data_IF_996943386997
#
_entry.id   IF_996943386997
#
_cell.length_a   1.000
_cell.length_b   1.000
_cell.length_c   1.000
_cell.angle_alpha   90.00
_cell.angle_beta   90.00
_cell.angle_gamma   90.00
#
_symmetry.space_group_name_H-M   'P 1'
#
loop_
_entity.id
_entity.type
_entity.pdbx_description
1 polymer ?
#
# COMPACT_ATOMS: atom_id res chain seq x y z
N UNK A 1 -19.08 37.34 27.19
CA UNK A 1 -19.48 36.78 26.24
C UNK A 1 -18.45 36.29 25.15
N UNK A 2 -18.83 35.18 24.92
CA UNK A 2 -17.52 34.15 23.92
C UNK A 2 -17.62 34.82 22.45
N UNK A 3 -17.04 35.44 22.34
CA UNK A 3 -17.30 36.09 20.78
C UNK A 3 -16.71 34.88 19.95
N UNK A 4 -17.61 34.61 19.07
CA UNK A 4 -17.88 33.65 18.26
C UNK A 4 -16.75 34.68 16.89
N UNK A 5 -15.80 34.17 16.90
CA UNK A 5 -15.23 34.88 15.48
C UNK A 5 -15.73 33.76 14.79
N UNK A 6 -16.66 34.52 13.73
CA UNK A 6 -17.04 34.19 12.60
C UNK A 6 -16.01 34.12 11.51
N UNK A 7 -15.86 32.87 10.72
CA UNK A 7 -14.99 32.29 9.65
C UNK A 7 -14.65 33.55 8.97
N UNK A 8 -13.70 33.95 8.78
CA UNK A 8 -13.35 34.78 7.45
C UNK A 8 -13.29 34.36 6.01
N UNK A 9 -13.61 35.23 5.54
CA UNK A 9 -13.89 34.58 3.91
C UNK A 9 -13.04 35.17 2.87
N UNK A 10 -11.89 34.85 2.39
CA UNK A 10 -10.91 35.34 1.80
C UNK A 10 -11.11 34.82 0.03
N UNK A 11 -11.06 35.64 -0.90
CA UNK A 11 -11.11 35.44 -2.25
C UNK A 11 -9.72 35.53 -2.64
N UNK A 12 -8.80 34.90 -3.45
CA UNK A 12 -7.34 34.81 -4.23
C UNK A 12 -7.31 34.55 -5.68
N UNK A 13 -6.85 35.12 -6.10
CA UNK A 13 -6.38 35.18 -7.42
C UNK A 13 -5.29 34.46 -7.67
N UNK A 14 -4.58 33.72 -8.94
CA UNK A 14 -3.41 33.13 -9.07
C UNK A 14 -2.05 34.11 -9.74
N UNK A 15 -2.86 35.52 -9.25
CA UNK A 15 -2.16 36.66 -9.34
C UNK A 15 -1.98 37.59 -8.04
N UNK A 16 -2.52 36.87 -7.22
CA UNK A 16 -2.31 37.86 -5.79
C UNK A 16 -1.30 37.27 -5.33
N UNK A 17 -0.20 38.60 -4.95
CA UNK A 17 1.11 38.79 -4.23
C UNK A 17 1.12 37.55 -3.04
N UNK A 18 2.25 37.05 -3.02
CA UNK A 18 2.52 36.10 -2.12
C UNK A 18 1.46 34.77 -2.07
N UNK A 19 0.85 34.37 -3.07
CA UNK A 19 0.24 33.15 -3.71
C UNK A 19 -0.73 32.45 -2.55
N UNK A 20 -1.36 30.99 -2.48
CA UNK A 20 -1.47 30.62 -1.34
C UNK A 20 -0.73 30.82 0.33
N UNK A 21 0.46 30.16 0.21
CA UNK A 21 0.94 30.22 1.28
C UNK A 21 1.03 31.60 2.08
N UNK A 22 1.07 32.81 1.54
CA UNK A 22 1.08 34.30 2.26
C UNK A 22 -0.63 34.41 2.48
N UNK A 23 -1.50 33.84 1.40
CA UNK A 23 -2.94 34.20 2.36
C UNK A 23 -3.37 32.88 3.19
N UNK A 24 -2.88 31.99 3.07
CA UNK A 24 -2.88 30.90 4.67
C UNK A 24 -1.77 31.59 5.99
N UNK A 25 -1.10 32.12 5.27
CA UNK A 25 -0.04 32.81 6.98
C UNK A 25 -0.88 33.53 7.70
N UNK A 26 -2.09 34.64 7.36
CA UNK A 26 -2.89 35.45 7.63
C UNK A 26 -4.09 35.32 7.90
N UNK A 27 -4.45 33.68 7.79
CA UNK A 27 -5.71 33.46 8.58
C UNK A 27 -6.25 32.98 9.81
N UNK A 28 -7.04 33.21 10.72
CA UNK A 28 -7.20 32.21 11.57
C UNK A 28 -7.77 30.75 11.46
N UNK A 29 -7.83 29.98 12.70
CA UNK A 29 -8.65 28.34 12.57
C UNK A 29 -9.88 28.89 12.18
N UNK A 30 -10.54 28.04 11.30
CA UNK A 30 -11.82 28.18 10.61
C UNK A 30 -12.18 28.34 9.64
N UNK A 31 -11.00 29.30 9.18
CA UNK A 31 -11.05 30.59 8.06
C UNK A 31 -11.29 29.82 6.73
N UNK A 32 -12.11 30.37 5.82
CA UNK A 32 -12.23 29.74 4.00
C UNK A 32 -11.43 30.67 3.15
N UNK A 33 -10.72 30.18 2.47
CA UNK A 33 -10.13 30.49 0.60
C UNK A 33 -11.09 30.09 -0.20
N UNK A 34 -11.51 30.91 -1.13
CA UNK A 34 -12.46 31.01 -2.25
C UNK A 34 -10.88 31.33 -3.55
N UNK A 35 -10.93 30.05 -4.19
CA UNK A 35 -9.87 30.29 -5.46
C UNK A 35 -10.48 31.10 -7.51
N UNK A 36 -10.14 31.72 -7.47
CA UNK A 36 -10.82 32.19 -8.64
C UNK A 36 -9.86 31.44 -9.87
N UNK A 37 -10.79 31.48 -10.97
CA UNK A 37 -10.26 30.61 -11.80
C UNK A 37 -8.45 31.08 -12.50
N UNK A 38 -7.63 30.11 -12.29
CA UNK A 38 -6.34 30.38 -12.35
C UNK A 38 -5.72 29.16 -12.55
N UNK A 39 -4.12 29.18 -12.85
CA UNK A 39 -2.92 27.83 -12.62
C UNK A 39 -1.59 29.25 -11.55
N UNK A 40 -2.26 28.67 -10.19
CA UNK A 40 -1.38 28.38 -8.66
C UNK A 40 0.22 27.90 -8.51
N UNK A 41 0.79 28.60 -9.04
CA UNK A 41 1.95 27.94 -9.64
C UNK A 41 3.30 28.77 -8.75
N UNK A 42 4.40 28.12 -8.87
CA UNK A 42 5.71 28.87 -7.86
C UNK A 42 5.73 28.14 -6.99
N UNK A 43 6.60 29.31 -5.99
CA UNK A 43 7.49 28.51 -5.05
C UNK A 43 6.33 28.86 -3.16
N UNK A 44 4.98 29.91 -3.91
CA UNK A 44 4.09 30.38 -2.55
C UNK A 44 2.91 29.32 -3.01
N UNK A 45 3.31 28.50 -3.68
CA UNK A 45 2.12 27.28 -3.90
C UNK A 45 2.03 25.79 -3.57
N UNK A 46 3.13 25.75 -2.60
CA UNK A 46 4.05 24.96 -2.58
C UNK A 46 4.19 24.33 -0.81
N UNK A 47 4.75 23.33 -0.32
CA UNK A 47 5.61 23.51 1.04
C UNK A 47 4.76 24.27 1.86
N UNK A 48 3.09 24.26 1.83
CA UNK A 48 2.69 24.93 2.85
C UNK A 48 1.87 24.01 3.77
N UNK A 49 2.43 24.00 5.16
CA UNK A 49 2.22 23.64 6.22
C UNK A 49 1.01 23.84 6.96
N UNK A 50 0.06 23.43 7.32
CA UNK A 50 -1.39 22.60 7.92
C UNK A 50 -1.28 23.23 9.12
N UNK A 51 -1.57 23.76 10.07
CA UNK A 51 -1.63 23.57 11.69
C UNK A 51 -2.32 24.00 12.19
N UNK A 52 -3.85 24.54 11.66
CA UNK A 52 -5.24 25.07 11.69
C UNK A 52 -6.11 25.13 10.65
N UNK A 53 -7.19 24.90 11.40
CA UNK A 53 -8.66 24.17 10.29
C UNK A 53 -8.62 25.15 9.61
N UNK A 54 -8.92 24.80 8.11
CA UNK A 54 -8.76 25.36 7.17
C UNK A 54 -10.13 25.04 6.07
N UNK A 55 -10.45 25.93 4.83
CA UNK A 55 -11.64 25.29 4.17
C UNK A 55 -10.81 25.98 2.75
N UNK A 56 -10.68 25.37 1.63
CA UNK A 56 -9.94 25.77 0.15
C UNK A 56 -11.06 25.58 -0.60
N UNK A 57 -11.26 26.45 -1.53
CA UNK A 57 -12.15 25.96 -2.40
C UNK A 57 -12.12 26.80 -3.87
N UNK A 58 -12.03 25.93 -5.08
CA UNK A 58 -12.03 26.55 -5.99
C UNK A 58 -13.40 26.69 -6.61
N UNK A 59 -13.61 28.04 -7.43
CA UNK A 59 -14.82 28.02 -8.28
C UNK A 59 -15.22 27.65 -9.61
N UNK A 60 -13.95 26.55 -9.52
CA UNK A 60 -14.37 25.44 -10.97
C UNK A 60 -13.09 24.15 -10.99
N UNK A 61 -13.71 22.79 -10.71
CA UNK A 61 -12.70 22.10 -10.59
C UNK A 61 -11.70 21.72 -12.06
N UNK A 62 -12.08 22.27 -12.99
CA UNK A 62 -11.20 22.40 -14.24
C UNK A 62 -10.42 23.50 -14.38
N UNK A 63 -10.60 24.49 -13.65
CA UNK A 63 -10.24 25.76 -14.13
C UNK A 63 -9.26 26.34 -12.71
N UNK A 64 -9.21 25.86 -11.62
CA UNK A 64 -8.80 26.32 -10.63
C UNK A 64 -7.28 25.10 -10.46
N UNK A 65 -6.41 25.46 -10.96
CA UNK A 65 -5.13 24.40 -10.79
C UNK A 65 -3.98 25.15 -9.89
N UNK A 66 -3.49 24.25 -9.04
CA UNK A 66 -2.76 23.81 -8.00
C UNK A 66 -1.16 23.43 -8.80
N UNK A 67 -0.08 24.35 -9.24
CA UNK A 67 0.84 23.45 -10.00
C UNK A 67 1.86 23.46 -8.95
N UNK A 68 1.96 22.49 -8.52
CA UNK A 68 3.59 22.46 -7.85
C UNK A 68 5.01 21.78 -8.53
N UNK A 69 5.00 21.90 -10.31
CA UNK A 69 5.78 22.13 -11.56
C UNK A 69 6.63 20.70 -11.03
N UNK A 70 6.21 19.26 -10.22
CA UNK A 70 7.27 18.75 -9.64
C UNK A 70 8.56 19.00 -8.75
N UNK A 71 8.21 20.17 -8.00
CA UNK A 71 9.43 20.94 -7.52
C UNK A 71 9.12 20.48 -5.89
N UNK A 72 8.26 20.06 -5.48
CA UNK A 72 8.27 19.96 -4.04
C UNK A 72 6.66 19.56 -3.69
N UNK A 73 6.49 19.09 -2.26
CA UNK A 73 5.30 18.79 -2.39
C UNK A 73 4.01 19.75 -1.94
N UNK A 74 2.88 19.66 -1.95
CA UNK A 74 2.13 20.96 -1.70
C UNK A 74 1.43 21.59 -0.59
N UNK A 75 1.04 20.29 0.21
CA UNK A 75 0.24 20.52 1.57
C UNK A 75 0.91 19.37 2.53
N UNK A 76 1.24 19.90 3.54
CA UNK A 76 1.86 19.20 4.94
C UNK A 76 0.72 19.26 5.79
N UNK A 77 -0.07 18.73 6.53
CA UNK A 77 -1.07 18.66 7.61
C UNK A 77 -0.71 18.19 9.01
N UNK A 78 -0.23 18.55 9.73
CA UNK A 78 0.46 18.06 11.02
C UNK A 78 -0.91 17.59 12.40
N UNK A 79 -1.54 18.75 12.47
CA UNK A 79 -2.50 18.43 13.77
C UNK A 79 -4.16 19.05 13.12
N UNK A 80 -4.00 20.03 11.99
CA UNK A 80 -5.14 20.75 11.80
C UNK A 80 -5.98 19.86 10.59
N UNK A 81 -7.21 20.40 10.56
CA UNK A 81 -8.36 19.89 9.68
C UNK A 81 -8.25 20.94 8.67
N UNK A 82 -7.99 20.34 7.26
CA UNK A 82 -8.04 20.97 6.09
C UNK A 82 -8.96 19.96 4.83
N UNK A 83 -10.18 21.33 4.70
CA UNK A 83 -10.93 20.85 3.29
C UNK A 83 -10.57 21.55 2.12
N UNK A 84 -11.06 20.76 1.00
CA UNK A 84 -10.20 21.05 -0.50
C UNK A 84 -11.54 21.09 -1.15
N UNK A 85 -12.34 21.36 -1.48
CA UNK A 85 -13.54 21.47 -2.53
C UNK A 85 -13.05 22.00 -4.29
N UNK A 86 -13.20 21.40 -5.03
CA UNK A 86 -13.38 21.92 -6.67
C UNK A 86 -11.80 22.32 -6.66
N UNK A 87 -11.09 21.53 -6.79
CA UNK A 87 -9.52 22.50 -7.51
C UNK A 87 -9.11 20.58 -8.16
N UNK A 88 -8.30 21.26 -9.03
CA UNK A 88 -6.96 20.30 -9.51
C UNK A 88 -5.94 20.63 -9.34
N UNK A 89 -5.09 19.10 -8.34
CA UNK A 89 -3.63 19.64 -7.49
C UNK A 89 -2.99 18.70 -8.61
N UNK A 90 -1.95 19.23 -9.43
CA UNK A 90 -0.93 18.52 -10.40
C UNK A 90 0.36 18.85 -9.88
N UNK A 91 1.64 17.85 -10.45
CA UNK A 91 2.73 17.51 -10.20
C UNK A 91 3.34 18.17 -8.93
N UNK A 92 2.74 17.73 -7.35
CA UNK A 92 2.89 17.19 -6.79
C UNK A 92 4.40 16.59 -6.69
N UNK A 93 5.40 16.93 -5.94
CA UNK A 93 6.72 15.52 -5.89
C UNK A 93 6.85 15.76 -4.73
N UNK A 94 7.96 14.45 -4.01
CA UNK A 94 8.20 14.42 -2.87
C UNK A 94 9.38 13.64 -3.23
N UNK A 95 10.57 14.15 -2.07
CA UNK A 95 11.96 13.38 -2.25
C UNK A 95 12.19 12.33 -1.91
N UNK A 96 13.82 12.09 -2.36
CA UNK A 96 14.23 10.51 -2.04
C UNK A 96 13.66 10.35 -0.42
N UNK A 97 13.38 8.88 0.00
CA UNK A 97 12.63 8.85 0.83
C UNK A 97 11.51 9.43 1.60
N UNK A 98 10.71 10.30 0.69
CA UNK A 98 9.21 11.01 1.73
C UNK A 98 8.07 10.08 0.44
N UNK A 99 7.04 10.11 1.46
CA UNK A 99 5.78 9.69 0.65
C UNK A 99 4.58 11.05 0.29
N UNK A 100 3.76 11.02 -0.66
CA UNK A 100 2.66 11.62 -0.47
C UNK A 100 3.13 13.07 -1.26
N UNK A 101 3.03 12.75 -2.28
CA UNK A 101 3.83 13.68 -3.77
C UNK A 101 2.84 15.16 -3.72
N UNK A 102 1.89 15.22 -3.28
CA UNK A 102 0.67 16.58 -3.16
C UNK A 102 0.69 16.78 -1.59
N UNK A 103 0.31 15.77 -0.89
CA UNK A 103 0.12 15.90 0.34
C UNK A 103 0.25 15.07 0.81
N UNK A 104 0.69 15.35 2.50
CA UNK A 104 1.15 14.35 3.91
C UNK A 104 0.24 14.81 4.67
N UNK A 105 -0.65 13.83 5.37
CA UNK A 105 -1.73 14.13 6.41
C UNK A 105 -1.21 13.27 7.27
N UNK A 106 -1.05 14.07 8.36
CA UNK A 106 -1.16 13.65 9.87
C UNK A 106 -2.40 13.96 10.67
N UNK A 107 -3.01 14.98 10.12
CA UNK A 107 -4.33 15.68 10.53
C UNK A 107 -5.93 15.00 9.87
N UNK A 108 -6.81 15.62 9.78
CA UNK A 108 -7.84 15.75 9.35
C UNK A 108 -8.03 16.23 8.25
N UNK A 109 -8.38 15.31 6.73
CA UNK A 109 -8.51 16.11 5.76
C UNK A 109 -9.66 15.69 4.91
N UNK A 110 -10.73 16.39 4.55
CA UNK A 110 -11.76 16.61 3.87
C UNK A 110 -11.24 16.82 2.39
N UNK A 111 -11.64 15.76 1.22
CA UNK A 111 -11.64 16.34 -0.29
C UNK A 111 -12.95 16.15 -0.97
N UNK A 112 -13.64 16.79 -1.62
CA UNK A 112 -14.41 16.55 -2.42
C UNK A 112 -14.29 17.62 -4.04
N UNK A 113 -15.20 16.58 -4.45
CA UNK A 113 -15.44 16.98 -5.94
C UNK A 113 -13.49 17.60 -6.55
N UNK A 114 -12.51 17.25 -6.33
CA UNK A 114 -11.38 17.26 -7.01
C UNK A 114 -10.50 16.52 -7.70
N UNK A 115 -8.91 16.70 -8.69
CA UNK A 115 -8.28 16.41 -9.62
C UNK A 115 -7.59 16.08 -8.73
N UNK A 116 -6.77 14.87 -9.13
CA UNK A 116 -5.39 14.59 -8.33
C UNK A 116 -4.71 13.99 -9.62
N UNK A 117 -3.91 14.52 -10.32
CA UNK A 117 -3.38 13.95 -11.70
C UNK A 117 -1.19 14.56 -11.50
N UNK A 118 -1.05 13.49 -12.24
CA UNK A 118 0.23 13.42 -12.70
C UNK A 118 1.17 14.01 -11.38
N UNK A 119 1.06 13.40 -9.84
CA UNK A 119 1.90 13.74 -8.75
C UNK A 119 2.53 12.58 -8.31
N UNK A 120 3.87 12.37 -7.95
CA UNK A 120 4.81 11.31 -7.94
C UNK A 120 5.30 11.87 -6.58
N UNK A 121 5.68 10.10 -6.09
CA UNK A 121 6.28 10.34 -4.89
C UNK A 121 7.80 9.24 -5.05
N UNK A 122 8.94 9.31 -4.09
CA UNK A 122 9.36 8.52 -3.54
C UNK A 122 9.71 7.09 -3.69
N UNK A 123 8.60 7.28 -2.01
CA UNK A 123 8.48 5.86 -1.41
C UNK A 123 7.29 5.71 -1.94
N UNK A 124 5.85 6.14 -1.17
CA UNK A 124 4.33 5.88 -0.90
C UNK A 124 4.08 6.60 -1.68
N UNK A 125 2.51 6.40 -2.15
CA UNK A 125 1.39 7.25 -1.90
C UNK A 125 1.56 8.65 -3.02
N UNK A 126 1.80 8.50 -4.39
CA UNK A 126 2.17 9.55 -5.19
C UNK A 126 1.40 10.62 -5.53
N UNK A 127 0.15 10.62 -5.01
CA UNK A 127 -0.63 11.75 -5.06
C UNK A 127 -0.48 12.06 -2.78
N UNK A 128 -0.95 11.45 -2.36
CA UNK A 128 -1.31 11.58 -1.50
C UNK A 128 -0.78 10.40 -0.16
N UNK A 129 0.09 10.73 1.19
CA UNK A 129 0.58 9.77 2.52
C UNK A 129 -0.48 10.22 3.67
N UNK A 130 -1.51 9.17 3.81
CA UNK A 130 -2.45 9.61 5.06
C UNK A 130 -2.05 8.71 5.90
N UNK A 131 -1.23 9.10 7.52
CA UNK A 131 -1.04 8.83 8.55
C UNK A 131 -2.60 9.09 9.25
N UNK A 132 -2.82 10.12 9.22
CA UNK A 132 -4.56 10.75 9.68
C UNK A 132 -5.49 10.47 9.45
N UNK A 133 -6.81 11.02 9.47
CA UNK A 133 -8.11 10.75 8.94
C UNK A 133 -7.97 11.60 8.11
N UNK A 134 -8.98 10.80 6.46
CA UNK A 134 -9.10 11.50 5.31
C UNK A 134 -10.10 10.89 4.76
N UNK A 135 -11.05 11.36 4.58
CA UNK A 135 -12.67 11.42 3.71
C UNK A 135 -12.74 11.91 2.35
N UNK A 136 -12.31 11.44 1.34
CA UNK A 136 -12.48 11.32 -0.39
C UNK A 136 -14.10 11.40 -0.90
N UNK A 137 -14.67 12.21 -1.41
CA UNK A 137 -15.77 12.02 -2.43
C UNK A 137 -15.71 12.82 -3.51
N UNK A 138 -16.13 11.97 -4.52
CA UNK A 138 -16.49 12.57 -6.38
C UNK A 138 -15.31 13.28 -6.71
N UNK A 139 -13.93 12.65 -6.53
CA UNK A 139 -12.97 12.98 -6.83
C UNK A 139 -11.82 11.79 -7.76
N UNK A 140 -11.60 12.32 -8.94
CA UNK A 140 -10.45 11.70 -9.44
C UNK A 140 -9.17 11.32 -9.29
N UNK A 141 -8.64 10.35 -8.87
CA UNK A 141 -6.86 10.10 -9.01
C UNK A 141 -6.23 9.59 -10.36
N UNK A 142 -6.10 10.50 -10.95
CA UNK A 142 -5.54 9.81 -12.74
C UNK A 142 -3.69 10.32 -12.94
N UNK A 143 -3.11 8.80 -13.58
CA UNK A 143 -2.01 9.07 -13.76
C UNK A 143 -0.80 9.33 -12.83
N UNK A 144 -0.83 9.04 -11.20
CA UNK A 144 -0.33 9.33 -9.90
C UNK A 144 1.07 8.24 -9.91
N UNK A 145 1.64 8.50 -9.73
CA UNK A 145 3.20 7.29 -9.58
C UNK A 145 4.20 7.07 -8.14
N UNK A 146 4.59 6.20 -8.25
CA UNK A 146 5.56 5.96 -7.11
C UNK A 146 6.44 4.82 -7.36
N UNK A 147 7.91 5.29 -6.46
CA UNK A 147 8.78 3.96 -6.42
C UNK A 147 8.87 2.79 -5.49
N UNK A 148 7.57 2.86 -4.59
CA UNK A 148 7.09 1.57 -3.96
C UNK A 148 5.94 1.40 -4.05
N UNK A 149 4.72 2.03 -3.25
CA UNK A 149 3.60 1.28 -2.43
C UNK A 149 2.75 2.24 -3.32
N UNK A 150 1.39 2.53 -3.39
CA UNK A 150 0.39 3.14 -3.57
C UNK A 150 1.02 4.34 -4.69
N UNK A 151 0.40 3.80 -5.68
CA UNK A 151 0.43 5.10 -6.85
C UNK A 151 -0.02 6.12 -6.67
N UNK A 152 -1.30 6.23 -6.57
CA UNK A 152 -2.04 7.42 -6.03
C UNK A 152 -2.22 7.84 -4.71
N UNK A 153 -2.62 6.82 -3.37
CA UNK A 153 -3.04 6.79 -2.07
C UNK A 153 -2.03 5.76 -1.32
N UNK A 154 -1.09 6.26 0.11
CA UNK A 154 -0.87 5.10 0.63
C UNK A 154 -1.65 5.69 2.00
N UNK A 155 -2.03 4.48 2.56
CA UNK A 155 -3.16 4.77 3.81
C UNK A 155 -2.60 3.52 4.99
N UNK A 156 -1.49 4.42 6.18
CA UNK A 156 -1.33 3.97 7.51
C UNK A 156 -2.90 4.31 8.17
N UNK A 157 -3.73 5.51 8.33
CA UNK A 157 -4.53 5.72 9.07
C UNK A 157 -6.40 5.22 8.52
N UNK A 158 -7.17 6.18 8.51
CA UNK A 158 -8.30 5.91 8.15
C UNK A 158 -8.54 6.17 7.35
N UNK A 159 -9.11 6.05 6.16
CA UNK A 159 -9.86 6.51 5.12
C UNK A 159 -11.06 6.26 4.50
N UNK A 160 -12.01 6.99 3.91
CA UNK A 160 -13.35 6.43 3.98
C UNK A 160 -12.68 7.19 1.92
N UNK A 161 -13.45 7.03 1.03
CA UNK A 161 -14.02 7.14 -0.34
C UNK A 161 -15.34 6.75 -0.89
N UNK A 162 -15.44 7.44 -1.46
CA UNK A 162 -16.89 7.40 -1.93
C UNK A 162 -17.16 8.41 -3.10
N UNK A 163 -17.87 7.32 -4.31
CA UNK A 163 -17.84 8.28 -5.49
C UNK A 163 -16.74 8.39 -6.47
N UNK A 164 -15.83 7.89 -6.16
CA UNK A 164 -14.51 8.24 -6.64
C UNK A 164 -13.69 7.67 -7.73
N UNK A 165 -13.15 7.94 -8.35
CA UNK A 165 -12.04 7.34 -9.94
C UNK A 165 -10.83 7.39 -9.71
N UNK A 166 -10.25 6.03 -10.03
CA UNK A 166 -8.94 5.74 -9.79
C UNK A 166 -8.47 5.34 -10.97
N UNK A 167 -7.73 6.49 -12.14
CA UNK A 167 -7.63 5.55 -12.91
C UNK A 167 -6.12 6.03 -13.91
N UNK A 168 -5.29 4.87 -14.16
CA UNK A 168 -4.24 4.57 -14.68
C UNK A 168 -2.72 5.07 -13.63
N UNK A 169 -2.93 4.94 -12.49
CA UNK A 169 -2.40 4.76 -11.18
C UNK A 169 -1.30 3.77 -11.39
N UNK A 170 -0.27 4.27 -10.96
CA UNK A 170 0.81 3.39 -11.05
C UNK A 170 1.99 3.19 -9.64
N UNK A 171 2.23 2.42 -9.26
CA UNK A 171 2.95 1.40 -8.10
C UNK A 171 3.96 0.88 -8.90
N UNK A 172 5.32 1.18 -8.35
CA UNK A 172 6.12 -0.07 -8.48
C UNK A 172 6.42 -1.29 -8.20
N UNK A 173 6.05 -1.59 -6.26
CA UNK A 173 5.87 -2.30 -5.74
C UNK A 173 4.81 -3.14 -5.85
N UNK A 174 3.88 -2.90 -4.81
CA UNK A 174 2.42 -2.89 -4.65
C UNK A 174 1.54 -2.05 -4.55
N UNK A 175 0.19 -2.33 -5.27
CA UNK A 175 -0.81 -1.02 -4.87
C UNK A 175 -1.10 -0.04 -6.28
N UNK A 176 -1.30 -0.59 -7.21
CA UNK A 176 -0.77 0.58 -8.44
C UNK A 176 -1.76 1.73 -8.40
N UNK A 177 -2.97 1.78 -7.79
CA UNK A 177 -3.56 2.81 -7.13
C UNK A 177 -3.20 3.46 -5.59
N UNK A 178 -3.72 2.31 -4.87
CA UNK A 178 -3.95 2.24 -3.25
C UNK A 178 -3.00 0.92 -2.53
N UNK A 179 -1.95 1.36 -1.71
CA UNK A 179 -1.16 0.74 -0.60
C UNK A 179 -2.44 1.29 0.89
N UNK A 180 -2.78 0.18 1.45
CA UNK A 180 -3.26 0.07 2.87
C UNK A 180 -2.66 -0.86 3.53
N UNK A 181 -2.30 -0.21 5.04
CA UNK A 181 -1.78 -0.60 5.88
C UNK A 181 -2.76 -0.42 7.33
N UNK A 182 -3.95 0.65 6.99
CA UNK A 182 -5.01 1.20 8.42
C UNK A 182 -6.43 0.49 8.00
N UNK A 183 -7.17 1.42 8.20
CA UNK A 183 -8.69 1.23 8.32
C UNK A 183 -8.82 2.04 6.53
N UNK A 184 -9.55 0.97 5.81
CA UNK A 184 -10.11 1.57 4.10
C UNK A 184 -11.48 1.42 3.93
N UNK A 185 -12.35 1.99 3.81
CA UNK A 185 -13.59 2.02 3.25
C UNK A 185 -14.05 2.59 2.22
N UNK A 186 -14.23 2.02 1.21
CA UNK A 186 -14.23 2.34 -0.51
C UNK A 186 -16.04 1.77 -0.42
N UNK A 187 -16.67 3.12 -1.33
CA UNK A 187 -17.90 3.36 -1.99
C UNK A 187 -18.76 3.41 -3.04
N UNK A 188 -18.80 3.04 -3.70
CA UNK A 188 -19.60 3.71 -5.35
C UNK A 188 -18.15 4.19 -6.66
N UNK A 189 -17.05 3.55 -6.28
CA UNK A 189 -15.85 3.61 -6.86
C UNK A 189 -15.77 3.29 -8.13
N UNK A 190 -14.95 3.80 -8.89
CA UNK A 190 -14.46 2.99 -9.90
C UNK A 190 -12.68 2.80 -9.93
N UNK A 191 -12.03 1.40 -9.99
CA UNK A 191 -11.07 1.57 -10.69
C UNK A 191 -10.58 1.13 -12.12
N UNK A 192 -9.76 1.83 -12.54
CA UNK A 192 -9.54 1.84 -13.97
C UNK A 192 -7.93 1.66 -14.12
N UNK A 193 -7.66 0.08 -15.12
CA UNK A 193 -6.12 0.39 -15.91
C UNK A 193 -4.96 0.71 -14.68
N UNK A 194 -5.35 0.62 -13.67
CA UNK A 194 -3.90 0.79 -12.54
C UNK A 194 -3.33 -0.50 -12.46
N UNK A 195 -2.05 0.22 -12.25
CA UNK A 195 -1.05 -0.95 -12.50
C UNK A 195 0.13 -0.94 -11.14
N UNK A 196 0.14 -2.43 -11.05
CA UNK A 196 1.87 -2.22 -9.93
C UNK A 196 2.37 -3.47 -10.54
N UNK A 197 3.85 -3.03 -10.46
CA UNK A 197 5.03 -3.38 -11.82
C UNK A 197 5.73 -4.73 -11.44
N UNK A 198 5.85 -4.83 -9.98
CA UNK A 198 6.48 -6.01 -9.49
C UNK A 198 5.57 -6.79 -8.71
N UNK A 199 5.04 -6.27 -8.19
CA UNK A 199 4.18 -7.45 -6.48
C UNK A 199 2.93 -7.63 -7.23
N UNK A 200 1.95 -7.27 -6.41
CA UNK A 200 0.38 -7.22 -6.01
C UNK A 200 -0.64 -6.26 -6.16
N UNK A 201 -1.89 -6.40 -6.25
CA UNK A 201 -2.78 -5.55 -6.33
C UNK A 201 -2.32 -4.21 -7.16
N UNK A 202 -3.15 -4.73 -8.60
CA UNK A 202 -2.88 -3.87 -9.16
C UNK A 202 -3.66 -2.78 -9.29
N UNK A 203 -4.71 -2.52 -8.53
CA UNK A 203 -5.51 -1.13 -8.31
C UNK A 203 -5.16 -1.35 -6.70
N UNK A 204 -5.32 -2.01 -5.56
CA UNK A 204 -5.41 -2.16 -3.92
C UNK A 204 -4.34 -3.31 -3.40
N UNK A 205 -3.55 -2.65 -2.78
CA UNK A 205 -2.68 -3.54 -1.89
C UNK A 205 -2.82 -3.58 -0.03
N UNK A 206 -3.82 -4.32 0.42
CA UNK A 206 -4.18 -4.38 1.21
C UNK A 206 -3.63 -5.26 2.41
N UNK A 207 -2.71 -4.73 3.52
CA UNK A 207 -2.33 -5.20 5.03
C UNK A 207 -3.01 -4.85 5.80
N UNK A 208 -3.99 -4.50 5.87
CA UNK A 208 -5.01 -3.72 6.82
C UNK A 208 -6.33 -4.07 6.82
N UNK A 209 -7.12 -3.29 7.52
CA UNK A 209 -8.81 -3.56 7.12
C UNK A 209 -9.36 -3.03 6.00
N UNK A 210 -9.82 -3.63 4.89
CA UNK A 210 -10.64 -3.47 3.67
C UNK A 210 -11.76 -3.82 3.47
N UNK A 211 -13.11 -2.33 3.48
CA UNK A 211 -14.35 -2.97 2.80
C UNK A 211 -14.97 -2.12 1.69
N UNK A 212 -15.07 -3.03 1.02
CA UNK A 212 -15.96 -2.22 -0.85
C UNK A 212 -17.27 -2.74 -0.64
N UNK A 213 -17.80 -1.69 -1.24
CA UNK A 213 -19.28 -1.97 -1.43
C UNK A 213 -19.38 -0.99 -2.54
N UNK A 214 -20.49 -1.22 -3.41
CA UNK A 214 -21.14 -0.95 -5.14
C UNK A 214 -20.31 -0.29 -5.79
N UNK A 215 -19.14 -0.93 -6.05
CA UNK A 215 -17.38 -0.22 -6.64
C UNK A 215 -17.06 -1.16 -7.83
N UNK A 216 -16.04 -0.62 -9.08
CA UNK A 216 -16.10 -1.73 -10.25
C UNK A 216 -14.45 -1.11 -10.24
N UNK A 217 -13.92 -2.74 -10.33
CA UNK A 217 -12.40 -2.61 -10.98
C UNK A 217 -12.37 -3.15 -12.13
N UNK A 218 -11.54 -2.54 -13.05
CA UNK A 218 -11.43 -2.54 -14.41
C UNK A 218 -10.08 -2.86 -15.09
N UNK A 219 -9.56 -3.60 -15.90
CA UNK A 219 -8.57 -3.58 -16.69
C UNK A 219 -7.26 -3.29 -15.48
N UNK A 220 -7.56 -3.50 -14.20
CA UNK A 220 -6.55 -3.59 -13.12
C UNK A 220 -5.07 -4.36 -13.46
N UNK A 221 -4.17 -4.56 -13.18
CA UNK A 221 -2.79 -5.16 -13.88
C UNK A 221 -1.85 -4.86 -12.46
N UNK A 222 -1.42 -6.66 -12.49
CA UNK A 222 0.25 -6.46 -11.28
C UNK A 222 0.44 -7.76 -11.81
N UNK A 223 1.93 -8.16 -11.51
CA UNK A 223 2.98 -8.96 -11.77
C UNK A 223 3.03 -10.34 -11.18
N UNK A 224 2.42 -10.10 -9.95
CA UNK A 224 2.85 -11.86 -8.88
C UNK A 224 1.07 -11.65 -8.66
N UNK A 225 0.28 -10.83 -8.13
CA UNK A 225 -0.86 -11.51 -8.02
C UNK A 225 -1.98 -10.62 -7.39
N UNK A 226 -3.22 -10.87 -7.68
CA UNK A 226 -4.69 -9.70 -7.35
C UNK A 226 -4.68 -8.73 -8.17
N UNK A 227 -4.55 -8.91 -9.24
CA UNK A 227 -4.91 -8.49 -10.52
C UNK A 227 -5.46 -6.49 -10.45
N UNK A 228 -6.58 -7.09 -9.70
CA UNK A 228 -7.37 -5.17 -9.16
C UNK A 228 -7.14 -5.64 -7.42
N UNK A 229 -7.21 -6.34 -6.33
CA UNK A 229 -6.70 -6.29 -4.98
C UNK A 229 -5.82 -7.51 -4.71
N UNK A 230 -4.60 -7.37 -4.40
CA UNK A 230 -4.17 -8.52 -3.08
C UNK A 230 -4.39 -7.95 -1.78
N UNK A 231 -4.78 -9.20 -1.07
CA UNK A 231 -4.88 -9.13 0.62
C UNK A 231 -3.93 -10.06 1.23
N UNK A 232 -3.09 -9.27 2.07
CA UNK A 232 -1.91 -9.74 2.78
C UNK A 232 -1.89 -10.47 3.73
N UNK A 233 -2.34 -10.24 5.55
CA UNK A 233 -3.14 -9.96 6.63
C UNK A 233 -4.28 -9.89 6.98
N UNK A 234 -4.68 -8.30 6.20
CA UNK A 234 -5.67 -7.88 6.46
C UNK A 234 -7.45 -8.65 6.76
N UNK A 235 -8.46 -8.00 6.88
CA UNK A 235 -9.61 -8.06 6.47
C UNK A 235 -10.41 -7.84 5.39
N UNK A 236 -10.39 -8.33 4.44
CA UNK A 236 -11.43 -8.15 3.39
C UNK A 236 -12.76 -8.17 3.05
N UNK A 237 -13.52 -7.32 3.17
CA UNK A 237 -15.00 -7.11 3.07
C UNK A 237 -15.82 -6.66 1.51
N UNK A 238 -16.64 -7.94 0.84
CA UNK A 238 -16.68 -7.21 -0.38
C UNK A 238 -18.28 -7.17 -0.45
N UNK A 239 -19.43 -6.07 -1.37
CA UNK A 239 -20.21 -6.03 -1.05
C UNK A 239 -20.77 -5.50 -2.52
N UNK A 240 -21.61 -6.25 -3.86
CA UNK A 240 -22.10 -5.36 -4.70
C UNK A 240 -21.07 -4.90 -5.75
N UNK A 241 -19.01 -5.92 -5.86
CA UNK A 241 -18.25 -5.43 -6.37
C UNK A 241 -18.22 -6.07 -7.33
N UNK A 242 -17.70 -5.51 -8.42
CA UNK A 242 -17.51 -5.89 -10.40
C UNK A 242 -16.05 -5.56 -10.25
N UNK A 243 -15.73 -6.56 -10.60
CA UNK A 243 -14.20 -7.29 -11.67
C UNK A 243 -14.16 -7.54 -13.15
N UNK A 244 -13.88 -6.35 -13.55
CA UNK A 244 -13.54 -6.66 -14.99
C UNK A 244 -12.00 -6.78 -15.15
N UNK A 245 -12.06 -7.94 -16.43
CA UNK A 245 -10.88 -7.79 -17.12
C UNK A 245 -9.14 -7.61 -16.29
N UNK A 246 -9.64 -8.01 -14.69
CA UNK A 246 -8.23 -7.41 -14.28
C UNK A 246 -7.38 -8.67 -14.78
N UNK A 247 -5.76 -8.29 -14.58
CA UNK A 247 -4.95 -9.06 -14.81
C UNK A 247 -3.27 -9.47 -13.98
N UNK A 248 -3.25 -10.45 -13.77
CA UNK A 248 -1.45 -11.14 -13.23
C UNK A 248 -0.80 -11.72 -14.00
N UNK A 249 0.33 -10.67 -14.92
CA UNK A 249 1.19 -11.17 -15.77
C UNK A 249 0.13 -11.16 -17.10
N UNK A 250 -0.15 -12.35 -17.50
CA UNK A 250 -0.65 -12.38 -18.78
C UNK A 250 -1.92 -13.63 -18.15
N UNK A 251 -2.46 -13.57 -17.15
CA UNK A 251 -4.18 -14.30 -16.58
C UNK A 251 -4.99 -13.54 -16.26
N UNK A 252 -6.00 -13.90 -16.32
CA UNK A 252 -7.50 -12.70 -15.52
C UNK A 252 -7.25 -13.55 -14.60
N UNK A 253 -7.08 -12.28 -13.40
CA UNK A 253 -6.94 -12.62 -11.65
C UNK A 253 -7.72 -11.61 -11.15
N UNK A 254 -8.48 -11.36 -10.58
CA UNK A 254 -8.94 -10.26 -9.84
C UNK A 254 -8.51 -10.45 -8.20
N UNK A 255 -8.23 -11.09 -7.94
CA UNK A 255 -8.16 -10.81 -6.02
C UNK A 255 -7.22 -12.17 -5.89
N UNK A 256 -6.35 -11.62 -4.83
CA UNK A 256 -4.89 -12.38 -4.68
C UNK A 256 -4.80 -12.43 -2.61
N UNK A 257 -4.86 -13.77 -2.23
CA UNK A 257 -5.09 -13.87 -0.94
C UNK A 257 -3.65 -14.25 -0.38
N UNK A 258 -2.92 -13.99 0.38
CA UNK A 258 -1.74 -14.35 1.34
C UNK A 258 -1.65 -14.50 2.68
N UNK A 259 -0.98 -15.20 3.28
CA UNK A 259 -0.78 -14.91 5.23
C UNK A 259 -1.88 -15.22 5.85
N UNK A 260 -3.12 -15.75 5.82
CA UNK A 260 -4.70 -15.91 6.33
C UNK A 260 -5.38 -14.39 6.40
N UNK A 261 -5.06 -13.99 5.54
CA UNK A 261 -6.29 -12.91 5.17
C UNK A 261 -7.61 -13.71 4.82
N UNK A 262 -8.69 -13.12 5.43
CA UNK A 262 -9.99 -13.42 5.90
C UNK A 262 -11.16 -13.03 4.82
N UNK A 263 -11.75 -13.30 3.84
CA UNK A 263 -12.43 -12.45 3.19
C UNK A 263 -14.29 -12.54 3.47
N UNK A 264 -14.73 -11.87 3.52
CA UNK A 264 -16.20 -11.78 3.67
C UNK A 264 -16.63 -10.97 1.77
N UNK A 265 -17.72 -12.01 1.66
CA UNK A 265 -18.16 -11.45 0.32
C UNK A 265 -19.48 -11.69 0.05
N UNK A 266 -20.77 -11.12 -0.73
CA UNK A 266 -21.99 -10.98 -1.04
C UNK A 266 -22.05 -10.20 -2.15
N UNK A 267 -22.78 -10.71 -3.21
CA UNK A 267 -22.78 -10.04 -4.54
C UNK A 267 -21.76 -9.51 -5.33
N UNK A 268 -20.79 -10.45 -5.64
CA UNK A 268 -19.29 -10.09 -5.83
C UNK A 268 -19.55 -11.04 -7.51
N UNK A 269 -19.33 -9.67 -8.65
CA UNK A 269 -19.24 -10.43 -10.05
C UNK A 269 -17.55 -10.75 -10.71
N UNK A 270 -17.00 -11.42 -10.88
CA UNK A 270 -16.02 -11.49 -11.81
C UNK A 270 -15.92 -11.78 -13.40
N UNK A 271 -15.49 -11.27 -14.20
CA UNK A 271 -15.34 -11.21 -15.61
C UNK A 271 -13.55 -11.37 -16.22
N UNK A 272 -13.65 -12.08 -16.79
CA UNK A 272 -14.19 -13.35 -17.34
C UNK A 272 -14.50 -14.52 -16.25
N UNK A 273 -15.31 -15.12 -16.28
CA UNK A 273 -16.44 -15.77 -15.02
C UNK A 273 -15.58 -17.05 -14.77
N UNK A 274 -14.89 -17.85 -15.87
CA UNK A 274 -13.75 -19.22 -15.44
C UNK A 274 -12.71 -18.52 -14.35
N UNK A 275 -12.46 -17.22 -13.71
CA UNK A 275 -11.57 -16.89 -12.63
C UNK A 275 -12.59 -16.51 -11.84
N UNK A 276 -13.93 -16.74 -11.80
CA UNK A 276 -14.90 -16.47 -10.40
C UNK A 276 -14.53 -16.74 -9.31
N UNK A 277 -13.75 -17.66 -8.84
CA UNK A 277 -13.05 -18.34 -7.42
C UNK A 277 -12.46 -17.58 -6.87
N UNK A 278 -13.23 -16.77 -6.02
CA UNK A 278 -12.32 -15.88 -4.91
C UNK A 278 -12.56 -17.23 -3.88
N UNK A 279 -10.65 -17.32 -3.03
CA UNK A 279 -11.04 -18.71 -2.04
C UNK A 279 -11.39 -18.02 -0.57
N UNK A 280 -12.08 -18.92 -0.81
CA UNK A 280 -12.75 -18.51 1.08
C UNK A 280 -12.03 -18.60 1.84
N UNK A 281 -10.67 -19.37 2.03
CA UNK A 281 -9.98 -19.10 2.96
C UNK A 281 -8.37 -19.39 1.80
N UNK A 282 -7.21 -18.15 2.39
CA UNK A 282 -5.95 -18.37 1.83
C UNK A 282 -4.78 -19.84 1.79
N UNK A 283 -4.73 -20.21 0.37
CA UNK A 283 -3.14 -20.94 0.18
C UNK A 283 -2.38 -20.46 1.53
N UNK A 284 -2.09 -20.96 2.43
CA UNK A 284 -1.11 -20.91 3.23
C UNK A 284 0.59 -21.82 2.55
N UNK A 285 1.52 -20.51 2.29
CA UNK A 285 2.82 -21.44 2.69
C UNK A 285 3.51 -22.31 4.02
N UNK A 286 3.78 -23.34 3.79
CA UNK A 286 4.09 -24.41 4.59
C UNK A 286 5.33 -24.46 5.14
N UNK A 287 6.58 -23.93 6.09
CA UNK A 287 7.65 -24.77 5.78
C UNK A 287 7.90 -25.62 6.71
N UNK A 288 8.27 -26.67 6.14
CA UNK A 288 8.87 -27.90 6.89
C UNK A 288 10.20 -28.55 6.65
N UNK A 289 11.04 -28.13 7.66
CA UNK A 289 12.34 -29.28 7.55
C UNK A 289 12.25 -30.43 6.97
N UNK A 290 12.38 -31.13 5.96
CA UNK A 290 12.28 -32.50 5.87
C UNK A 290 13.52 -33.41 6.07
N UNK A 291 14.63 -32.56 6.28
CA UNK A 291 15.68 -33.56 6.24
C UNK A 291 16.87 -33.00 6.52
N UNK A 292 18.33 -33.08 7.27
CA UNK A 292 19.33 -32.56 7.47
C UNK A 292 20.60 -33.33 7.35
N UNK A 293 20.98 -33.38 6.32
CA UNK A 293 22.38 -33.64 6.08
C UNK A 293 23.75 -33.43 6.98
N UNK A 294 24.48 -33.59 7.20
CA UNK A 294 26.15 -33.56 7.42
C UNK A 294 27.25 -34.02 6.73
N UNK A 295 28.37 -32.65 6.64
CA UNK A 295 29.46 -32.95 5.79
C UNK A 295 30.25 -31.63 6.56
N UNK A 296 31.37 -32.46 6.92
CA UNK A 296 32.61 -31.71 8.09
C UNK A 296 31.26 -30.64 9.01
N UNK A 297 32.27 -29.42 8.80
CA UNK A 297 31.58 -28.45 10.10
C UNK A 297 29.99 -27.89 8.84
N UNK A 298 29.59 -28.62 7.55
CA UNK A 298 28.37 -28.03 6.59
C UNK A 298 27.20 -28.73 7.86
N UNK A 299 25.84 -28.04 7.35
CA UNK A 299 24.59 -28.52 7.59
C UNK A 299 23.98 -28.18 5.99
N UNK A 300 23.41 -29.26 5.73
CA UNK A 300 22.26 -28.68 4.75
C UNK A 300 21.01 -29.37 4.98
N UNK A 301 20.34 -28.18 4.72
CA UNK A 301 19.11 -28.26 5.79
C UNK A 301 17.87 -28.28 4.23
N UNK A 302 16.93 -29.10 3.90
CA UNK A 302 16.03 -29.67 3.10
C UNK A 302 14.99 -28.73 3.64
N UNK A 303 14.46 -27.68 3.12
CA UNK A 303 13.15 -26.92 3.44
C UNK A 303 11.85 -27.37 1.85
N UNK A 304 11.03 -28.10 3.17
CA UNK A 304 9.68 -28.41 1.69
C UNK A 304 9.24 -27.01 2.03
N UNK A 305 8.12 -26.60 1.19
CA UNK A 305 6.96 -25.97 0.97
C UNK A 305 5.91 -26.94 0.78
N UNK A 306 4.87 -27.12 2.09
CA UNK A 306 3.95 -28.24 2.16
C UNK A 306 2.50 -27.41 2.20
N UNK A 307 2.98 -25.97 2.31
CA UNK A 307 1.83 -25.31 1.96
C UNK A 307 1.06 -25.40 0.77
N UNK A 308 0.22 -24.75 0.21
CA UNK A 308 -0.35 -24.54 -0.89
C UNK A 308 -0.32 -23.11 -1.73
N UNK A 309 0.44 -22.30 -0.99
CA UNK A 309 1.17 -21.57 -2.05
C UNK A 309 2.98 -20.80 -1.24
N UNK A 310 2.96 -20.37 -2.17
CA UNK A 310 4.32 -20.08 -2.39
C UNK A 310 5.05 -19.88 -1.47
N UNK A 311 6.14 -20.16 -0.80
CA UNK A 311 7.05 -19.03 0.08
C UNK A 311 8.23 -18.31 -0.25
N UNK A 312 7.60 -16.58 0.30
CA UNK A 312 8.89 -15.76 -0.21
C UNK A 312 10.10 -15.60 0.18
N UNK A 313 11.05 -14.65 0.45
CA UNK A 313 12.39 -14.92 1.42
C UNK A 313 12.16 -14.52 2.69
N UNK A 314 12.51 -15.87 3.44
CA UNK A 314 12.24 -16.85 4.73
C UNK A 314 13.78 -16.87 5.37
N UNK A 315 13.58 -17.36 6.67
CA UNK A 315 14.75 -17.22 7.74
C UNK A 315 15.08 -18.72 8.22
N UNK A 316 16.11 -19.47 7.52
CA UNK A 316 16.43 -20.45 8.97
C UNK A 316 17.34 -20.23 9.91
N UNK A 317 16.88 -20.24 11.08
CA UNK A 317 17.47 -20.07 12.74
C UNK A 317 18.47 -21.45 13.35
N UNK A 318 19.71 -21.42 13.39
CA UNK A 318 19.97 -22.00 14.15
C UNK A 318 20.27 -22.18 15.28
N UNK A 319 20.04 -22.49 16.25
CA UNK A 319 20.27 -22.76 17.78
C UNK A 319 20.97 -23.33 18.48
N UNK A 320 21.89 -23.35 19.71
CA UNK A 320 22.38 -24.26 20.69
C UNK A 320 21.72 -24.38 21.56
N UNK A 321 21.14 -24.73 22.21
CA UNK A 321 20.40 -24.63 23.70
C UNK A 321 19.14 -23.90 23.03
N UNK A 322 19.07 -22.51 24.33
CA UNK A 322 18.41 -21.71 23.65
C UNK A 322 18.70 -20.33 23.00
N UNK A 323 20.33 -20.33 22.74
CA UNK A 323 20.54 -19.24 22.08
C UNK A 323 20.74 -19.37 20.40
N UNK A 324 20.04 -19.00 19.85
CA UNK A 324 20.33 -18.72 18.18
C UNK A 324 21.61 -18.12 18.00
N UNK A 325 22.47 -18.78 17.17
CA UNK A 325 23.81 -19.08 17.03
C UNK A 325 24.00 -18.29 15.57
N UNK A 326 23.16 -18.67 14.54
CA UNK A 326 23.04 -18.65 13.35
C UNK A 326 22.09 -18.26 12.75
N UNK A 327 21.78 -16.93 11.13
CA UNK A 327 20.17 -16.51 11.40
C UNK A 327 20.64 -16.86 9.36
N UNK A 328 19.84 -17.77 8.66
CA UNK A 328 20.61 -17.66 7.09
C UNK A 328 19.08 -17.60 6.42
N UNK A 329 19.75 -17.04 5.18
CA UNK A 329 18.48 -16.54 4.49
C UNK A 329 18.21 -17.91 3.51
N UNK A 330 16.64 -17.92 3.12
CA UNK A 330 16.08 -18.57 2.35
C UNK A 330 15.31 -18.19 1.60
N UNK A 331 15.59 -18.91 0.23
CA UNK A 331 14.97 -18.42 -0.95
C UNK A 331 13.66 -18.56 -0.96
N UNK A 332 12.95 -18.05 -2.09
CA UNK A 332 11.40 -18.74 -2.77
C UNK A 332 11.44 -19.77 -2.72
N UNK A 333 10.51 -20.35 -2.58
CA UNK A 333 9.89 -21.96 -2.48
C UNK A 333 8.76 -22.41 -3.33
N UNK A 334 8.50 -22.01 -4.20
CA UNK A 334 7.31 -22.67 -4.68
C UNK A 334 6.22 -24.21 -4.05
N UNK A 335 5.15 -24.30 -3.70
CA UNK A 335 4.39 -24.95 -3.09
C UNK A 335 4.85 -26.09 -3.56
N UNK A 336 4.63 -27.66 -2.41
CA UNK A 336 4.75 -28.57 -2.87
C UNK A 336 6.43 -28.72 -3.13
N UNK A 337 7.37 -27.56 -3.48
CA UNK A 337 9.14 -27.97 -3.81
C UNK A 337 10.01 -28.09 -2.85
N UNK A 338 11.01 -27.86 -2.54
CA UNK A 338 12.30 -28.08 -2.17
C UNK A 338 13.58 -27.30 -1.84
N UNK A 339 13.87 -26.65 -0.87
CA UNK A 339 14.77 -25.79 -1.33
C UNK A 339 16.19 -26.42 -0.53
N UNK A 340 17.52 -26.66 -0.95
CA UNK A 340 18.47 -26.84 -0.36
C UNK A 340 19.53 -25.66 0.60
N UNK A 341 19.50 -25.31 1.96
CA UNK A 341 19.96 -24.49 2.64
C UNK A 341 21.54 -25.03 3.00
N UNK A 342 22.96 -24.33 2.62
CA UNK A 342 23.95 -24.61 3.49
C UNK A 342 24.08 -23.64 4.27
N UNK A 343 23.98 -24.64 5.79
CA UNK A 343 24.37 -23.87 6.83
C UNK A 343 26.18 -24.21 7.60
N UNK A 344 26.82 -23.28 7.61
CA UNK A 344 28.47 -23.59 8.21
C UNK A 344 28.17 -23.06 9.47
N UNK A 345 28.01 -24.28 10.61
CA UNK A 345 28.98 -24.42 12.04
C UNK A 345 30.09 -23.95 12.71
N UNK A 346 30.48 -23.07 13.22
CA UNK A 346 31.42 -22.83 13.76
C UNK A 346 32.04 -23.75 14.65
N UNK A 347 33.52 -23.85 14.30
CA UNK A 347 34.22 -24.98 15.25
C UNK A 347 33.65 -25.56 16.92
N UNK A 348 33.04 -24.10 17.40
CA UNK A 348 33.41 -24.21 18.88
C UNK A 348 31.67 -24.94 19.25
N UNK A 349 30.81 -24.52 18.54
CA UNK A 349 29.60 -25.47 18.48
C UNK A 349 30.05 -26.81 17.84
N UNK A 350 30.67 -27.46 17.12
CA UNK A 350 30.90 -29.14 16.67
C UNK A 350 30.24 -30.04 17.12
N UNK A 351 30.03 -30.10 18.45
CA UNK A 351 29.78 -31.27 19.32
C UNK A 351 29.01 -31.08 20.01
N UNK A 352 27.97 -29.74 20.14
CA UNK A 352 27.09 -29.52 20.60
C UNK A 352 25.55 -29.89 19.94
N UNK A 353 24.39 -30.13 20.58
CA UNK A 353 23.42 -30.11 20.03
C UNK A 353 23.01 -29.22 19.07
N UNK A 354 22.51 -28.99 17.99
CA UNK A 354 21.67 -28.17 17.24
C UNK A 354 20.36 -28.05 17.06
N UNK A 355 19.56 -27.08 17.07
CA UNK A 355 18.11 -26.85 16.45
C UNK A 355 17.94 -25.95 15.53
N UNK A 356 17.34 -26.72 14.42
CA UNK A 356 16.78 -25.90 13.69
C UNK A 356 15.49 -25.27 13.11
N UNK A 357 15.10 -24.19 12.99
CA UNK A 357 13.92 -23.39 12.93
C UNK A 357 13.97 -23.09 11.62
N UNK A 358 12.68 -23.14 10.85
CA UNK A 358 11.94 -22.20 9.40
C UNK A 358 10.88 -22.06 10.18
N UNK A 359 10.38 -20.65 9.53
CA UNK A 359 9.74 -20.09 10.06
C UNK A 359 9.37 -20.11 12.04
N UNK A 360 8.30 -19.56 12.55
CA UNK A 360 8.35 -19.18 14.12
C UNK A 360 7.79 -20.46 14.77
N UNK A 361 7.45 -21.24 14.11
CA UNK A 361 6.09 -22.47 14.21
C UNK A 361 6.53 -23.73 14.18
N UNK A 362 7.82 -24.12 13.20
CA UNK A 362 8.26 -25.45 13.07
C UNK A 362 9.87 -25.76 13.66
N UNK A 363 9.71 -26.33 14.23
CA UNK A 363 11.06 -26.87 14.99
C UNK A 363 11.79 -28.15 14.47
N UNK A 364 12.61 -28.66 14.30
CA UNK A 364 13.20 -29.61 14.30
C UNK A 364 14.71 -29.86 14.68
N UNK A 365 14.57 -31.11 15.95
CA UNK A 365 16.41 -31.45 16.38
C UNK A 365 16.83 -32.02 15.74
N UNK A 366 18.59 -31.62 15.71
CA UNK A 366 19.17 -32.57 14.97
C UNK A 366 18.96 -34.02 15.41
N UNK A 367 18.42 -34.39 16.48
CA UNK A 367 18.61 -35.81 17.00
C UNK A 367 17.26 -36.72 16.33
N UNK A 368 15.85 -35.96 15.79
CA UNK A 368 14.65 -36.47 15.21
C UNK A 368 14.90 -36.57 13.83
N UNK A 369 16.04 -37.82 13.46
CA UNK A 369 17.07 -38.64 12.19
C UNK A 369 15.27 -39.53 11.63
N UNK A 370 14.88 -39.20 10.53
CA UNK A 370 14.77 -39.58 9.86
C UNK A 370 14.86 -39.93 8.42
N UNK A 371 16.06 -40.65 8.32
CA UNK A 371 16.63 -40.94 7.01
C UNK A 371 18.34 -40.54 7.07
N UNK A 372 19.08 -41.34 8.14
CA UNK A 372 20.44 -42.36 8.37
C UNK A 372 21.20 -41.31 7.83
N UNK A 373 22.47 -41.72 8.92
CA UNK A 373 23.40 -42.48 9.03
C UNK A 373 23.78 -43.58 7.96
N UNK A 374 24.85 -42.94 7.10
CA UNK A 374 25.58 -44.53 6.40
C UNK A 374 26.63 -44.63 6.89
N UNK A 375 26.13 -45.97 7.50
CA UNK A 375 27.69 -46.65 8.16
C UNK A 375 28.68 -46.70 6.98
N UNK A 376 29.16 -46.06 6.86
CA UNK A 376 31.02 -46.94 6.08
C UNK A 376 30.93 -48.28 6.14
N UNK A 377 30.99 -49.13 4.95
CA UNK A 377 32.06 -50.21 5.13
C UNK A 377 33.42 -49.64 4.54
#
# INVERSE_FOLDING_TARGET
MVGGVSAADKTITNTTDGGLKTAIDGMASGDRITLDNGVYSGVNNRGIVIDKDLTIVGKSKDKVIIDAQKKDRIFTIESGSLTLINLTIINGYSQAFESGGAISNGGNLNISGCTFSSNQAFESGGAISNGGNLNISGCTFSSNQTSWDGGAISNGGNLNISGCTFSSNQAFESGGAISNDGNLSISGSTFNSNRAKLDGGGAIFNDGNLTISGSTFNSNRAKLDGGAICSFKGILRLNSVTFKNNIVGNKYNAIGLWFGAKVYKTKVTITPAEWSNIPSSTKKPDLKISKIKKSGNYRYVYIKNIGKAAAGKSYLGVYVGKKKVKTVKVGFIKAGKYLKVKVLIAKKYKNKQKVFKVDIKNVVKESNEKNNSLKAK
#
